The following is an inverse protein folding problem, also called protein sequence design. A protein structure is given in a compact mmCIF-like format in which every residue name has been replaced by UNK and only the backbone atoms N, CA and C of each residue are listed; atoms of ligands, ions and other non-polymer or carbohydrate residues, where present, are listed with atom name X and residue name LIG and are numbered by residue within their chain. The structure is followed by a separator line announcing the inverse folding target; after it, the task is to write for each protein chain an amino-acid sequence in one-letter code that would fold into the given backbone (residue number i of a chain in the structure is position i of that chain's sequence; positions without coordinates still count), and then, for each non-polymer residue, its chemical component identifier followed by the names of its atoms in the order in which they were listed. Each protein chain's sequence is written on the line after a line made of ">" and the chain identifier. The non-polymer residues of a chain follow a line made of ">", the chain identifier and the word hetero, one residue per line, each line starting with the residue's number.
data_IF_559246844967
#
_entry.id   IF_559246844967
#
_cell.length_a   1.000
_cell.length_b   1.000
_cell.length_c   1.000
_cell.angle_alpha   90.00
_cell.angle_beta   90.00
_cell.angle_gamma   90.00
#
_symmetry.space_group_name_H-M   'P 1'
#
loop_
_entity.id
_entity.type
_entity.pdbx_description
1 polymer ?
#
# COMPACT_ATOMS: atom_id res chain seq x y z
N UNK A 1 5.36 33.10 -3.44
CA UNK A 1 5.83 32.36 -2.15
C UNK A 1 4.35 31.30 -2.24
N UNK A 2 5.23 30.04 -2.05
CA UNK A 2 3.92 29.13 -2.29
C UNK A 2 2.35 29.22 -1.22
N UNK A 3 1.45 28.25 -1.75
CA UNK A 3 0.14 28.70 -0.96
C UNK A 3 0.06 26.86 -1.41
N UNK A 4 0.37 26.22 -0.03
CA UNK A 4 -0.43 24.95 0.34
C UNK A 4 -1.64 24.47 -0.33
N UNK A 5 -1.62 23.38 -0.84
CA UNK A 5 -3.32 22.48 -1.07
C UNK A 5 -3.05 21.33 -1.65
N UNK A 6 -2.62 20.57 -0.32
CA UNK A 6 -2.45 18.88 -0.59
C UNK A 6 -3.83 17.97 -0.24
N UNK A 7 -4.53 17.76 -1.34
CA UNK A 7 -5.71 16.99 -0.96
C UNK A 7 -6.56 16.79 -2.56
N UNK A 8 -6.30 15.62 -3.16
CA UNK A 8 -6.91 14.96 -4.01
C UNK A 8 -7.20 13.31 -4.25
N UNK A 9 -7.55 12.93 -2.74
CA UNK A 9 -7.92 11.23 -3.06
C UNK A 9 -8.40 11.61 -3.55
N UNK A 10 -9.06 10.81 -5.50
CA UNK A 10 -9.97 10.20 -6.03
C UNK A 10 -10.79 9.37 -5.24
N UNK A 11 -11.30 9.76 -4.16
CA UNK A 11 -12.84 8.91 -4.05
C UNK A 11 -13.83 10.14 -3.57
N UNK A 12 -14.25 10.36 -5.00
CA UNK A 12 -15.63 10.76 -5.20
C UNK A 12 -16.62 9.61 -4.60
N UNK A 13 -17.59 9.86 -3.80
CA UNK A 13 -18.53 8.86 -3.70
C UNK A 13 -19.31 8.35 -5.07
N UNK A 14 -18.71 8.79 -5.91
CA UNK A 14 -19.29 8.24 -7.69
C UNK A 14 -18.57 7.03 -7.73
N UNK A 15 -17.50 6.37 -6.77
CA UNK A 15 -16.77 5.60 -7.18
C UNK A 15 -17.72 4.11 -6.69
N UNK A 16 -18.31 4.43 -5.39
CA UNK A 16 -19.40 3.31 -4.81
C UNK A 16 -20.72 3.39 -5.59
N UNK A 17 -21.36 4.47 -6.43
CA UNK A 17 -22.16 4.53 -7.42
C UNK A 17 -22.68 3.83 -8.28
N UNK A 18 -20.88 3.57 -8.94
CA UNK A 18 -20.92 3.53 -10.70
C UNK A 18 -19.61 1.89 -10.70
N UNK A 19 -19.54 1.92 -9.28
CA UNK A 19 -19.34 0.25 -9.39
C UNK A 19 -20.03 -0.88 -9.33
N UNK A 20 -21.58 -0.35 -9.72
CA UNK A 20 -22.56 -1.52 -9.83
C UNK A 20 -22.82 -2.18 -11.35
N UNK A 21 -21.94 -2.15 -12.05
CA UNK A 21 -21.55 -2.60 -13.13
C UNK A 21 -21.03 -3.35 -13.86
N UNK A 22 -20.25 -4.83 -13.13
CA UNK A 22 -19.18 -5.80 -13.41
C UNK A 22 -19.80 -6.26 -15.17
N UNK A 23 -18.95 -5.69 -16.27
CA UNK A 23 -19.45 -5.95 -17.62
C UNK A 23 -18.18 -7.19 -17.83
N UNK A 24 -18.62 -8.24 -18.62
CA UNK A 24 -17.73 -9.36 -19.24
C UNK A 24 -16.15 -9.18 -19.68
N UNK A 25 -16.06 -7.64 -20.20
CA UNK A 25 -14.76 -7.56 -20.87
C UNK A 25 -13.99 -6.19 -20.03
N UNK A 26 -14.34 -5.92 -18.73
CA UNK A 26 -13.25 -4.79 -17.79
C UNK A 26 -12.50 -5.59 -17.33
N UNK A 27 -11.37 -5.45 -17.05
CA UNK A 27 -9.95 -6.35 -17.01
C UNK A 27 -10.19 -4.79 -15.42
N UNK A 28 -11.42 -4.57 -14.99
CA UNK A 28 -10.66 -4.28 -13.30
C UNK A 28 -10.29 -5.11 -12.32
N UNK A 29 -9.18 -5.55 -11.70
CA UNK A 29 -8.87 -6.20 -11.07
C UNK A 29 -9.34 -5.44 -9.81
N UNK A 30 -10.61 -6.09 -9.44
CA UNK A 30 -11.32 -5.72 -8.02
C UNK A 30 -9.92 -6.25 -7.17
N UNK A 31 -9.39 -5.36 -6.13
CA UNK A 31 -8.64 -5.30 -5.21
C UNK A 31 -9.55 -6.09 -4.12
N UNK A 32 -10.41 -6.57 -3.95
CA UNK A 32 -11.29 -6.73 -2.89
C UNK A 32 -11.56 -8.28 -3.41
N UNK A 33 -11.29 -9.73 -3.25
CA UNK A 33 -11.62 -10.65 -2.93
C UNK A 33 -13.05 -10.53 -2.56
N UNK A 34 -14.28 -11.01 -3.66
CA UNK A 34 -15.58 -11.67 -3.40
C UNK A 34 -15.87 -13.08 -3.07
N UNK A 35 -16.75 -13.27 -2.85
CA UNK A 35 -17.80 -14.56 -2.47
C UNK A 35 -18.97 -14.13 -3.14
N UNK A 36 -19.46 -15.18 -3.52
CA UNK A 36 -21.18 -15.39 -4.29
C UNK A 36 -21.74 -16.09 -3.24
N UNK A 37 -22.70 -15.21 -2.67
CA UNK A 37 -24.25 -16.08 -1.46
C UNK A 37 -24.97 -16.81 -2.58
N UNK A 38 -25.70 -17.88 -1.40
CA UNK A 38 -26.71 -18.49 -2.50
C UNK A 38 -27.66 -17.81 -3.07
N UNK A 39 -28.03 -16.23 -2.38
CA UNK A 39 -28.86 -15.59 -3.30
C UNK A 39 -28.40 -15.26 -4.75
N UNK A 40 -27.38 -15.44 -4.92
CA UNK A 40 -26.80 -14.72 -5.99
C UNK A 40 -25.81 -13.63 -6.17
N UNK A 41 -26.55 -12.83 -4.81
CA UNK A 41 -25.51 -11.47 -4.54
C UNK A 41 -23.93 -11.77 -4.52
N UNK A 42 -23.13 -11.02 -4.82
CA UNK A 42 -21.64 -10.47 -4.67
C UNK A 42 -21.17 -9.92 -3.31
N UNK A 43 -20.46 -10.65 -2.51
CA UNK A 43 -20.09 -9.98 -1.18
C UNK A 43 -19.09 -9.59 -0.99
N UNK A 44 -17.90 -8.42 -0.37
CA UNK A 44 -16.87 -8.33 -0.22
C UNK A 44 -16.32 -9.85 0.68
N UNK A 45 -15.63 -10.31 0.78
CA UNK A 45 -14.99 -11.71 1.82
C UNK A 45 -14.14 -10.88 2.68
N UNK A 46 -13.93 -8.90 2.66
CA UNK A 46 -13.37 -8.66 3.84
C UNK A 46 -14.61 -8.13 4.96
N UNK A 47 -14.59 -7.86 6.42
CA UNK A 47 -15.50 -7.46 7.07
C UNK A 47 -15.70 -6.27 7.28
N UNK A 48 -15.93 -5.43 6.41
CA UNK A 48 -16.28 -4.02 5.80
C UNK A 48 -16.97 -3.50 6.57
N UNK A 49 -17.71 -4.02 7.55
CA UNK A 49 -18.57 -3.47 8.14
C UNK A 49 -17.58 -3.12 9.91
N UNK A 50 -16.75 -4.02 9.95
CA UNK A 50 -15.60 -3.90 11.37
C UNK A 50 -14.68 -3.10 10.53
N UNK A 51 -13.98 -3.01 9.44
CA UNK A 51 -12.89 -2.22 8.84
C UNK A 51 -13.40 -0.67 8.51
N UNK A 52 -14.38 -0.39 7.98
CA UNK A 52 -14.89 1.32 7.52
C UNK A 52 -14.85 1.85 8.72
N UNK A 53 -14.94 1.95 9.90
CA UNK A 53 -15.28 2.74 11.24
C UNK A 53 -13.32 3.26 11.19
N UNK A 54 -12.91 2.64 10.41
CA UNK A 54 -10.82 3.00 10.73
C UNK A 54 -10.50 3.54 9.63
N UNK A 55 -11.07 3.64 8.48
CA UNK A 55 -10.81 4.45 7.01
C UNK A 55 -10.24 5.82 7.58
N UNK A 56 -10.93 6.44 8.42
CA UNK A 56 -9.98 7.71 8.40
C UNK A 56 -10.21 8.00 9.65
N UNK A 57 -9.22 9.09 9.75
CA UNK A 57 -7.82 9.18 8.98
C UNK A 57 -7.00 8.48 9.84
N UNK A 58 -5.61 7.77 9.73
CA UNK A 58 -4.99 7.06 10.20
C UNK A 58 -3.86 8.50 11.21
N UNK A 59 -4.39 8.52 11.76
CA UNK A 59 -3.82 9.87 13.11
C UNK A 59 -2.18 8.90 13.07
N UNK A 60 -0.84 9.96 12.88
CA UNK A 60 0.41 9.30 12.98
C UNK A 60 0.16 8.78 14.02
N UNK A 61 0.63 7.78 13.86
CA UNK A 61 1.07 6.11 15.40
C UNK A 61 2.09 7.06 16.34
N UNK A 62 0.78 6.79 17.62
CA UNK A 62 1.58 7.29 19.03
C UNK A 62 2.78 7.44 18.81
N UNK A 63 3.42 8.74 19.74
CA UNK A 63 5.18 8.51 19.29
C UNK A 63 4.78 7.88 20.91
N UNK A 64 5.76 6.15 20.47
CA UNK A 64 5.93 5.31 21.37
C UNK A 64 6.61 3.83 21.24
N UNK A 65 6.45 3.43 20.10
CA UNK A 65 7.01 2.38 19.32
C UNK A 65 7.71 2.46 18.34
N UNK A 66 8.72 2.47 18.53
CA UNK A 66 10.19 2.16 17.66
C UNK A 66 10.80 0.88 18.01
N UNK A 67 10.67 0.47 16.54
CA UNK A 67 11.14 -0.63 15.65
C UNK A 67 12.98 -0.59 15.50
N UNK A 68 13.69 -1.05 16.66
CA UNK A 68 14.62 -1.20 16.74
C UNK A 68 15.88 -2.17 15.73
N UNK A 69 15.17 -2.96 15.14
CA UNK A 69 15.81 -3.81 14.08
C UNK A 69 15.69 -3.20 12.83
N UNK A 70 16.83 -4.24 11.99
CA UNK A 70 16.30 -4.03 10.53
C UNK A 70 15.71 -3.77 10.21
N UNK A 71 15.05 -2.40 8.82
CA UNK A 71 13.98 -3.00 7.96
C UNK A 71 14.41 -2.04 6.94
N UNK A 72 13.50 -2.63 5.91
CA UNK A 72 13.40 -2.67 4.56
C UNK A 72 12.46 -2.07 3.73
N UNK A 73 12.49 -0.81 3.33
CA UNK A 73 11.35 -0.38 2.48
C UNK A 73 11.63 -0.02 1.09
N UNK A 74 11.35 -0.90 0.43
CA UNK A 74 11.22 -1.17 -1.37
C UNK A 74 10.04 -0.04 -1.68
N UNK A 75 10.26 0.50 -2.40
CA UNK A 75 9.84 1.31 -3.67
C UNK A 75 10.14 1.77 -4.89
N UNK A 76 8.66 1.98 -5.76
CA UNK A 76 9.01 2.45 -6.82
C UNK A 76 9.33 4.05 -7.04
N UNK A 77 10.44 4.61 -7.27
CA UNK A 77 10.03 5.96 -7.53
C UNK A 77 9.15 6.50 -9.35
N UNK A 78 8.43 5.95 -9.55
CA UNK A 78 7.04 6.27 -10.08
C UNK A 78 5.93 6.36 -9.75
N UNK A 79 6.13 5.61 -7.82
CA UNK A 79 4.72 5.64 -7.60
C UNK A 79 4.52 7.35 -6.62
N UNK A 80 3.09 7.12 -6.69
CA UNK A 80 2.30 8.39 -5.88
C UNK A 80 2.61 8.42 -4.82
N UNK A 81 3.47 7.49 -3.91
CA UNK A 81 3.94 7.41 -2.67
C UNK A 81 5.61 8.07 -2.51
N UNK A 82 5.35 9.00 -2.16
CA UNK A 82 6.65 10.05 -1.88
C UNK A 82 7.89 9.54 -1.12
N UNK A 83 8.22 8.02 -0.94
CA UNK A 83 8.75 7.49 0.25
C UNK A 83 10.14 7.33 0.61
N UNK A 84 11.35 8.47 -0.61
CA UNK A 84 12.19 8.96 -0.05
C UNK A 84 12.14 10.23 0.57
N UNK A 85 11.03 11.20 0.09
CA UNK A 85 10.76 12.54 0.67
C UNK A 85 10.33 12.23 2.38
N UNK A 86 9.70 10.76 2.77
CA UNK A 86 9.16 10.41 3.92
C UNK A 86 10.27 9.79 4.76
N UNK A 87 11.45 9.95 4.19
CA UNK A 87 12.66 9.21 4.89
C UNK A 87 12.69 9.47 6.43
N UNK A 88 12.63 10.65 7.00
CA UNK A 88 12.93 11.59 7.97
C UNK A 88 11.93 10.84 9.01
N UNK A 89 10.67 11.10 8.33
CA UNK A 89 9.01 10.29 9.43
C UNK A 89 9.42 8.88 9.46
N UNK A 90 9.67 8.02 8.21
CA UNK A 90 9.74 6.79 8.84
C UNK A 90 11.05 6.41 9.44
N UNK A 91 12.22 6.60 9.15
CA UNK A 91 13.59 6.66 10.84
C UNK A 91 13.22 6.82 12.35
N UNK A 92 11.84 7.79 12.76
CA UNK A 92 11.51 8.55 13.70
C UNK A 92 11.20 6.77 14.30
N UNK A 93 10.35 6.21 13.34
CA UNK A 93 9.70 4.75 13.56
C UNK A 93 10.62 3.85 13.73
N UNK A 94 11.24 3.69 12.65
CA UNK A 94 12.54 2.61 12.51
C UNK A 94 14.12 2.66 12.15
N UNK A 95 14.56 2.89 12.71
CA UNK A 95 15.61 3.13 13.40
C UNK A 95 16.84 3.29 12.37
N UNK A 96 16.57 1.53 11.98
CA UNK A 96 17.59 1.44 11.02
C UNK A 96 16.67 1.12 9.54
N UNK A 97 16.01 1.72 9.05
CA UNK A 97 15.26 1.44 7.76
C UNK A 97 16.34 1.71 7.07
N UNK A 98 16.21 0.74 5.95
CA UNK A 98 16.81 0.80 4.61
C UNK A 98 15.94 0.91 3.58
N UNK A 99 16.08 2.18 2.92
CA UNK A 99 15.34 2.64 1.45
C UNK A 99 15.78 2.51 0.29
N UNK A 100 15.00 1.28 -0.27
CA UNK A 100 15.53 1.00 -1.46
C UNK A 100 14.46 1.27 -2.91
N UNK A 101 15.08 2.22 -3.75
CA UNK A 101 14.38 2.60 -4.57
C UNK A 101 14.68 1.53 -6.21
N UNK A 102 13.06 1.30 -6.57
CA UNK A 102 13.43 0.94 -7.80
C UNK A 102 13.06 1.82 -9.00
N UNK A 103 14.29 2.21 -10.01
CA UNK A 103 14.02 2.73 -11.24
C UNK A 103 12.99 2.06 -12.19
N UNK A 104 11.61 3.17 -12.89
CA UNK A 104 11.22 2.73 -13.56
C UNK A 104 9.80 2.08 -12.76
N UNK A 105 9.47 1.91 -11.44
CA UNK A 105 8.56 1.09 -10.89
C UNK A 105 7.82 2.09 -10.13
N UNK A 106 6.50 1.86 -10.41
CA UNK A 106 5.25 2.32 -9.77
C UNK A 106 4.92 1.73 -8.57
N UNK A 107 3.60 1.38 -8.19
CA UNK A 107 3.79 1.23 -6.38
C UNK A 107 3.75 -0.83 -6.50
N UNK A 108 2.92 -1.17 -7.90
CA UNK A 108 2.74 -2.60 -7.56
C UNK A 108 4.04 -3.09 -8.07
N UNK A 109 5.06 -3.06 -7.48
CA UNK A 109 6.66 -3.29 -7.73
C UNK A 109 6.47 -5.21 -7.59
N UNK A 110 5.92 -5.58 -6.77
CA UNK A 110 5.76 -6.99 -6.95
C UNK A 110 5.06 -7.94 -8.03
N UNK A 111 4.30 -6.99 -9.14
CA UNK A 111 3.53 -7.47 -10.13
C UNK A 111 4.38 -6.80 -11.40
N UNK A 112 5.11 -6.07 -11.39
CA UNK A 112 5.21 -5.53 -12.71
C UNK A 112 6.98 -5.39 -12.85
N UNK A 113 7.80 -5.63 -11.20
CA UNK A 113 9.13 -5.94 -11.26
C UNK A 113 9.49 -7.45 -10.75
N UNK A 114 8.88 -8.50 -10.75
CA UNK A 114 8.89 -10.25 -10.05
C UNK A 114 10.15 -9.94 -9.75
N UNK A 115 11.17 -10.26 -10.71
CA UNK A 115 12.63 -10.89 -10.64
C UNK A 115 13.07 -9.76 -9.62
N UNK A 116 13.56 -8.61 -9.74
CA UNK A 116 14.37 -7.78 -8.82
C UNK A 116 13.38 -7.98 -7.79
N UNK A 117 11.99 -7.80 -7.23
CA UNK A 117 11.40 -7.97 -6.16
C UNK A 117 11.92 -8.81 -5.58
N UNK A 118 11.66 -10.27 -5.71
CA UNK A 118 12.48 -11.43 -5.45
C UNK A 118 13.86 -11.18 -4.95
N UNK A 119 14.64 -11.02 -6.01
CA UNK A 119 16.23 -11.05 -5.80
C UNK A 119 16.48 -10.30 -4.53
N UNK A 120 16.02 -8.68 -4.66
CA UNK A 120 15.93 -7.47 -3.45
C UNK A 120 15.46 -8.73 -1.72
N UNK A 121 14.43 -9.02 -1.85
CA UNK A 121 13.98 -9.68 -0.60
C UNK A 121 15.11 -10.78 0.06
N UNK A 122 15.75 -11.39 -1.24
CA UNK A 122 16.18 -13.04 -0.75
C UNK A 122 17.45 -12.53 -0.30
N UNK A 123 17.91 -11.16 -0.97
CA UNK A 123 19.34 -10.74 -0.95
C UNK A 123 19.46 -10.35 1.09
N UNK A 124 18.39 -9.42 1.33
CA UNK A 124 17.82 -9.32 2.37
C UNK A 124 17.42 -10.15 3.40
N UNK A 125 16.82 -10.95 3.07
CA UNK A 125 16.41 -12.32 3.93
C UNK A 125 17.84 -12.96 4.62
N UNK A 126 18.55 -13.23 3.55
CA UNK A 126 19.93 -14.24 3.92
C UNK A 126 21.29 -13.68 4.36
N UNK A 127 20.81 -11.75 4.30
CA UNK A 127 21.97 -11.24 4.80
C UNK A 127 21.61 -10.93 6.15
N UNK A 128 20.71 -11.13 6.80
CA UNK A 128 19.81 -10.62 8.27
C UNK A 128 20.40 -12.01 9.07
N UNK A 129 21.35 -11.50 10.13
CA UNK A 129 21.58 -12.26 10.85
C UNK A 129 20.26 -13.61 11.55
N UNK A 130 20.73 -14.51 11.43
CA UNK A 130 19.16 -15.83 11.82
C UNK A 130 19.24 -14.94 13.21
N UNK A 131 18.15 -15.00 13.86
CA UNK A 131 17.47 -14.48 15.02
C UNK A 131 17.81 -15.71 15.76
#
# INVERSE_FOLDING_TARGET
>A
MLHSYFFQLVWTSDFVSRSGIVTRNSKIILPFAVKRESDGRYVLKADVKRILPFCCPFDDPSPGEVYEGPSYFLYGMKSPFKINEDEDHIKKHFRKANLIPLEGAGHYIHLNFPEEFLKIVLERLLQSPNK
#
